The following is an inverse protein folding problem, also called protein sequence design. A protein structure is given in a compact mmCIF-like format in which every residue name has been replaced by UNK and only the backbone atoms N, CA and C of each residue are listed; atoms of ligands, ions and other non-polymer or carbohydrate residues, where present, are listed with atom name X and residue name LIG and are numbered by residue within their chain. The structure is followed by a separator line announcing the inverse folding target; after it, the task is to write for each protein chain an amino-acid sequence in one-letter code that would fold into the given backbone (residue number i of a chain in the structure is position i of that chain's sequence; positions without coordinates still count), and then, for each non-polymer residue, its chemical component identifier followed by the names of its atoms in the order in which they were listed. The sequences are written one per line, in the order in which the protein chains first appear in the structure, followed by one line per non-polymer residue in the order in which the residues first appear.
data_IF_584580335086
#
_entry.id   IF_584580335086
#
_cell.length_a   1.000
_cell.length_b   1.000
_cell.length_c   1.000
_cell.angle_alpha   90.00
_cell.angle_beta   90.00
_cell.angle_gamma   90.00
#
_symmetry.space_group_name_H-M   'P 1'
#
loop_
_entity.id
_entity.type
_entity.pdbx_description
1 polymer ?
#
# COMPACT_ATOMS: atom_id res chain seq x y z
N UNK A 1 -25.45 15.64 -9.34
CA UNK A 1 -24.05 14.64 -9.62
C UNK A 1 -25.16 13.32 -9.81
N UNK A 2 -24.38 12.85 -10.68
CA UNK A 2 -25.06 11.54 -11.63
C UNK A 2 -24.47 10.54 -10.20
N UNK A 3 -24.99 9.02 -10.43
CA UNK A 3 -24.83 7.54 -9.52
C UNK A 3 -23.36 7.35 -9.23
N UNK A 4 -22.08 7.44 -10.93
CA UNK A 4 -21.14 7.11 -11.16
C UNK A 4 -19.84 8.11 -10.64
N UNK A 5 -20.71 9.57 -10.62
CA UNK A 5 -19.44 10.59 -9.76
C UNK A 5 -19.69 10.31 -8.55
N UNK A 6 -21.16 10.04 -7.83
CA UNK A 6 -20.99 9.86 -6.23
C UNK A 6 -20.50 9.16 -5.71
N UNK A 7 -20.88 7.40 -6.59
CA UNK A 7 -19.53 6.45 -6.44
C UNK A 7 -18.40 6.45 -6.23
N UNK A 8 -17.69 7.30 -7.26
CA UNK A 8 -16.49 7.75 -7.58
C UNK A 8 -15.50 8.39 -6.49
N UNK A 9 -16.09 9.61 -5.82
CA UNK A 9 -16.16 10.34 -4.86
C UNK A 9 -16.31 9.39 -3.35
N UNK A 10 -16.58 8.32 -3.44
CA UNK A 10 -16.96 8.08 -2.25
C UNK A 10 -15.85 7.16 -2.26
N UNK A 11 -15.83 5.87 -3.13
CA UNK A 11 -14.36 4.99 -3.29
C UNK A 11 -13.11 5.97 -2.52
N UNK A 12 -12.54 6.76 -3.60
CA UNK A 12 -11.96 7.86 -3.13
C UNK A 12 -11.31 8.33 -1.86
N UNK A 13 -12.75 8.44 -1.44
CA UNK A 13 -12.79 8.96 0.29
C UNK A 13 -12.19 8.05 0.99
N UNK A 14 -12.66 6.79 0.90
CA UNK A 14 -12.26 5.77 1.40
C UNK A 14 -11.25 5.09 1.36
N UNK A 15 -10.74 5.13 0.17
CA UNK A 15 -9.25 4.39 0.00
C UNK A 15 -8.35 5.79 -0.05
N UNK A 16 -8.33 6.70 -0.15
CA UNK A 16 -7.16 7.96 -0.03
C UNK A 16 -7.66 8.29 1.50
N UNK A 17 -8.85 8.08 2.29
CA UNK A 17 -8.49 8.75 3.95
C UNK A 17 -8.72 10.28 3.68
N UNK A 18 -9.93 10.63 2.31
CA UNK A 18 -10.18 11.96 2.15
C UNK A 18 -11.14 12.25 2.89
N UNK A 19 -11.86 13.51 3.11
CA UNK A 19 -12.57 14.14 4.01
C UNK A 19 -13.88 14.08 2.64
N UNK A 20 -15.20 13.96 2.61
CA UNK A 20 -16.46 14.45 1.88
C UNK A 20 -15.87 15.50 0.89
N UNK A 21 -15.55 16.50 2.05
CA UNK A 21 -15.23 17.69 0.95
C UNK A 21 -14.04 17.48 -0.02
N UNK A 22 -13.28 17.12 0.82
CA UNK A 22 -11.66 16.90 -0.41
C UNK A 22 -12.32 15.79 -1.97
N UNK A 23 -12.93 15.11 -1.48
CA UNK A 23 -13.73 14.31 -2.54
C UNK A 23 -14.71 15.01 -3.27
N UNK A 24 -15.15 16.15 -3.04
CA UNK A 24 -16.30 16.81 -3.75
C UNK A 24 -15.24 18.14 -4.32
N UNK A 25 -14.50 18.74 -3.63
CA UNK A 25 -13.52 19.25 -4.16
C UNK A 25 -12.82 19.11 -5.62
N UNK A 26 -12.09 17.91 -5.28
CA UNK A 26 -11.13 17.26 -6.72
C UNK A 26 -11.99 17.26 -7.86
N UNK A 27 -13.04 16.79 -7.78
CA UNK A 27 -14.15 17.09 -9.52
C UNK A 27 -13.85 18.33 -9.73
N UNK A 28 -13.38 19.34 -9.27
CA UNK A 28 -12.94 20.63 -10.14
C UNK A 28 -11.30 21.28 -10.30
N UNK A 29 -10.41 19.56 -10.19
CA UNK A 29 -9.39 19.49 -10.44
C UNK A 29 -8.95 18.96 -11.56
N UNK A 30 -8.00 19.44 -12.26
CA UNK A 30 -7.37 18.79 -13.02
C UNK A 30 -7.33 17.20 -12.42
N UNK A 31 -7.08 15.94 -13.33
CA UNK A 31 -7.37 14.75 -12.91
C UNK A 31 -5.91 14.32 -12.75
N UNK A 32 -4.39 14.87 -13.41
CA UNK A 32 -3.22 14.73 -13.19
C UNK A 32 -2.92 15.14 -11.73
N UNK A 33 -3.81 16.09 -11.05
CA UNK A 33 -3.32 16.26 -9.56
C UNK A 33 -3.89 15.28 -9.19
N UNK A 34 -5.31 14.80 -9.02
CA UNK A 34 -5.89 14.11 -7.97
C UNK A 34 -5.26 12.65 -8.33
N UNK A 35 -4.54 12.22 -9.28
CA UNK A 35 -4.17 10.96 -9.55
C UNK A 35 -2.35 11.20 -8.88
N UNK A 36 -1.64 12.26 -9.08
CA UNK A 36 -0.45 12.30 -8.07
C UNK A 36 -0.63 12.30 -6.46
N UNK A 37 -1.95 12.65 -6.38
CA UNK A 37 -2.31 13.02 -4.66
C UNK A 37 -2.36 11.42 -4.16
N UNK A 38 -2.92 11.36 -5.16
CA UNK A 38 -3.54 9.56 -4.92
C UNK A 38 -2.23 8.45 -4.72
N UNK A 39 -1.30 8.96 -5.81
CA UNK A 39 0.31 8.20 -5.82
C UNK A 39 1.60 8.55 -4.53
N UNK A 40 1.43 9.70 -4.04
CA UNK A 40 1.70 9.96 -3.09
C UNK A 40 1.14 9.41 -1.66
N UNK A 41 0.03 9.48 -1.48
CA UNK A 41 -0.77 8.42 -0.74
C UNK A 41 -0.25 7.30 -0.69
N UNK A 42 -0.59 6.42 -1.78
CA UNK A 42 -0.29 4.96 -1.97
C UNK A 42 1.43 4.93 -1.97
N UNK A 43 2.31 5.72 -2.11
CA UNK A 43 3.50 5.50 -1.95
C UNK A 43 4.04 5.47 -0.28
N UNK A 44 3.71 6.58 0.06
CA UNK A 44 4.07 6.97 1.50
C UNK A 44 3.40 5.30 2.79
N UNK A 45 2.09 4.96 2.28
CA UNK A 45 1.49 4.00 2.73
C UNK A 45 1.98 2.53 2.74
N UNK A 46 2.65 2.34 1.42
CA UNK A 46 3.34 1.17 1.70
C UNK A 46 4.64 1.20 1.81
N UNK A 47 5.57 2.06 1.88
CA UNK A 47 6.79 2.61 3.00
C UNK A 47 6.73 2.09 4.41
N UNK A 48 4.91 2.84 4.91
CA UNK A 48 5.42 2.55 6.35
C UNK A 48 4.59 0.77 6.60
N UNK A 49 4.03 0.29 5.64
CA UNK A 49 3.68 -1.09 5.71
C UNK A 49 4.75 -2.00 5.49
N UNK A 50 5.81 -1.80 4.87
CA UNK A 50 7.31 -2.22 4.62
C UNK A 50 8.13 -2.15 5.75
N UNK A 51 7.98 -0.89 6.73
CA UNK A 51 9.10 -0.19 7.49
C UNK A 51 8.25 -1.60 8.73
N UNK A 52 7.29 -1.20 8.86
CA UNK A 52 6.25 -1.89 10.21
C UNK A 52 6.27 -2.99 10.72
N UNK A 53 5.92 -3.90 9.32
CA UNK A 53 5.58 -4.96 9.38
C UNK A 53 6.47 -5.88 8.00
N UNK A 54 7.30 -5.54 7.23
CA UNK A 54 8.27 -6.05 6.42
C UNK A 54 7.35 -6.94 5.32
N UNK A 55 5.93 -6.01 5.14
CA UNK A 55 5.03 -6.85 4.40
C UNK A 55 5.57 -7.21 3.11
N UNK A 56 4.63 -8.38 2.59
CA UNK A 56 4.72 -8.72 1.54
C UNK A 56 3.46 -8.93 1.00
N UNK A 57 3.37 -8.80 -0.44
CA UNK A 57 4.31 -8.56 -1.36
C UNK A 57 5.11 -7.45 -1.21
N UNK A 58 5.94 -7.02 -1.71
CA UNK A 58 6.98 -5.97 -1.44
C UNK A 58 8.21 -6.32 -2.82
N UNK A 59 8.14 -5.17 -3.97
CA UNK A 59 9.51 -4.98 -5.20
C UNK A 59 10.90 -4.76 -4.09
N UNK A 60 11.28 -5.33 -3.11
CA UNK A 60 12.45 -5.69 -2.48
C UNK A 60 12.84 -6.93 -2.07
N UNK A 61 11.75 -7.68 -2.80
CA UNK A 61 12.07 -9.43 -2.73
C UNK A 61 11.80 -9.90 -4.04
N UNK A 62 12.43 -10.18 -4.43
CA UNK A 62 13.12 -10.35 -6.20
C UNK A 62 12.99 -11.83 -6.42
N UNK A 63 13.16 -12.73 -5.29
CA UNK A 63 13.54 -14.43 -5.79
C UNK A 63 12.50 -14.88 -4.55
N UNK A 64 12.68 -16.29 -4.90
CA UNK A 64 11.89 -17.18 -3.65
C UNK A 64 13.10 -17.59 -2.52
N UNK A 65 14.67 -17.30 -3.27
CA UNK A 65 15.55 -17.33 -1.57
C UNK A 65 15.52 -15.63 -0.95
N UNK A 66 15.14 -14.52 -1.49
CA UNK A 66 15.23 -13.32 -0.83
C UNK A 66 13.91 -13.43 0.06
N UNK A 67 12.38 -13.99 -0.20
CA UNK A 67 11.35 -14.24 0.27
C UNK A 67 11.60 -15.41 1.59
N UNK A 68 12.64 -16.14 0.99
CA UNK A 68 13.00 -17.36 2.12
C UNK A 68 13.85 -16.17 3.30
N UNK A 69 14.70 -15.65 3.03
CA UNK A 69 15.65 -15.09 3.55
C UNK A 69 14.74 -13.82 4.32
N UNK A 70 13.95 -13.05 3.76
CA UNK A 70 12.87 -12.32 4.55
C UNK A 70 11.93 -12.69 5.39
N UNK A 71 11.58 -14.15 5.28
CA UNK A 71 10.71 -14.88 6.53
C UNK A 71 11.64 -15.51 7.59
N UNK A 72 12.04 -15.81 7.11
CA UNK A 72 13.56 -16.68 8.58
C UNK A 72 13.89 -15.36 9.61
N UNK A 73 13.70 -14.11 9.24
CA UNK A 73 14.22 -13.08 9.46
C UNK A 73 12.98 -12.44 10.62
N UNK A 74 11.57 -13.14 10.68
CA UNK A 74 10.44 -12.48 11.01
C UNK A 74 10.25 -12.88 12.12
N UNK A 75 10.79 -14.38 12.63
CA UNK A 75 10.43 -14.98 14.06
C UNK A 75 8.70 -15.57 13.83
N UNK A 76 8.37 -15.37 13.41
CA UNK A 76 6.76 -15.60 12.78
C UNK A 76 6.52 -16.56 12.04
N UNK A 77 5.60 -17.26 12.17
CA UNK A 77 5.14 -18.90 11.92
C UNK A 77 4.78 -19.06 10.55
N UNK A 78 4.39 -17.52 10.07
CA UNK A 78 3.24 -17.90 8.88
C UNK A 78 2.68 -16.79 8.70
N UNK A 79 2.31 -16.00 7.08
CA UNK A 79 2.09 -14.59 7.02
C UNK A 79 2.53 -14.06 5.69
N UNK A 80 1.78 -12.54 5.80
CA UNK A 80 2.31 -11.78 4.86
C UNK A 80 3.28 -10.44 5.69
N UNK A 81 3.01 -10.48 6.91
CA UNK A 81 3.74 -9.84 8.30
C UNK A 81 5.09 -10.47 8.43
N UNK A 82 5.97 -10.02 7.90
CA UNK A 82 7.15 -10.45 8.18
C UNK A 82 8.18 -10.08 9.38
N UNK A 83 7.50 -9.37 10.07
CA UNK A 83 8.33 -8.32 11.45
C UNK A 83 7.35 -8.01 12.10
N UNK A 84 7.46 -8.08 13.31
CA UNK A 84 6.61 -8.23 14.74
C UNK A 84 7.51 -6.54 15.04
N UNK A 85 6.33 -5.42 14.52
CA UNK A 85 6.42 -3.74 15.40
C UNK A 85 6.93 -3.63 16.15
N UNK A 86 8.20 -2.65 16.31
CA UNK A 86 8.63 -2.42 17.67
C UNK A 86 7.68 -1.14 17.93
N UNK A 87 7.42 -1.01 19.04
CA UNK A 87 6.72 0.38 19.62
C UNK A 87 6.92 1.78 18.54
N UNK A 88 8.21 2.02 18.39
CA UNK A 88 8.39 3.15 17.32
C UNK A 88 8.10 2.88 16.14
N UNK A 89 8.77 2.17 15.77
CA UNK A 89 7.51 1.72 14.47
C UNK A 89 6.39 1.62 14.36
N UNK A 90 5.85 1.20 15.13
CA UNK A 90 4.24 1.70 15.42
C UNK A 90 3.29 2.45 15.30
N UNK A 91 4.46 3.85 15.99
CA UNK A 91 3.97 4.99 15.94
C UNK A 91 3.85 5.53 14.63
N UNK A 92 4.28 5.17 13.61
CA UNK A 92 3.76 5.22 11.82
C UNK A 92 2.64 5.04 11.65
N UNK A 93 2.16 3.93 12.11
CA UNK A 93 0.84 3.88 11.68
C UNK A 93 -0.26 4.63 11.56
N UNK A 94 0.09 5.86 12.48
CA UNK A 94 -0.68 7.46 13.22
C UNK A 94 -0.48 7.71 11.61
N UNK A 95 0.39 7.64 10.87
CA UNK A 95 0.19 8.92 9.74
C UNK A 95 0.14 7.85 7.94
N UNK A 96 -0.24 6.58 8.45
CA UNK A 96 -0.99 5.99 7.31
C UNK A 96 -2.75 6.46 7.04
N UNK A 97 -3.08 7.05 5.20
CA UNK A 97 -3.89 7.63 5.17
C UNK A 97 -5.09 6.89 4.26
N UNK A 98 -6.54 6.38 4.50
CA UNK A 98 -6.96 5.08 4.00
C UNK A 98 -6.50 3.94 3.39
N UNK A 99 -6.87 3.31 2.54
CA UNK A 99 -5.81 2.14 2.60
C UNK A 99 -5.25 1.61 1.06
N UNK A 100 -5.24 2.96 0.52
CA UNK A 100 -4.63 2.59 -0.88
C UNK A 100 -2.60 1.88 -0.84
N UNK A 101 -2.54 1.79 -1.53
CA UNK A 101 -0.59 1.35 -1.47
C UNK A 101 -0.33 1.26 -2.94
N UNK A 102 1.12 0.97 -3.32
CA UNK A 102 1.25 0.54 -4.10
C UNK A 102 1.82 -0.53 -4.54
N UNK A 103 0.77 -1.16 -5.58
CA UNK A 103 0.69 -2.68 -6.02
C UNK A 103 2.53 -2.61 -6.45
N UNK A 104 3.26 -3.97 -5.68
CA UNK A 104 4.61 -4.55 -6.25
C UNK A 104 4.45 -5.25 -7.23
N UNK A 105 5.28 -4.95 -8.50
CA UNK A 105 5.44 -4.82 -9.63
C UNK A 105 6.81 -5.75 -9.72
N UNK A 106 7.48 -5.62 -9.31
CA UNK A 106 8.79 -6.38 -9.01
C UNK A 106 9.31 -7.61 -7.96
N UNK A 107 7.98 -7.89 -7.32
CA UNK A 107 7.70 -8.97 -6.33
C UNK A 107 8.45 -10.58 -7.31
N UNK A 108 8.82 -11.09 -7.16
CA UNK A 108 9.41 -12.09 -7.43
C UNK A 108 9.26 -12.44 -8.85
N UNK A 109 9.91 -11.22 -9.44
CA UNK A 109 10.33 -10.87 -10.62
C UNK A 109 10.94 -11.98 -11.77
N UNK A 110 12.28 -12.37 -10.29
CA UNK A 110 13.73 -13.01 -10.73
C UNK A 110 13.22 -14.80 -11.35
N UNK A 111 11.70 -15.14 -10.99
CA UNK A 111 11.06 -16.92 -10.84
C UNK A 111 10.27 -16.63 -11.85
N UNK A 112 10.10 -18.50 -12.53
CA UNK A 112 9.00 -18.64 -13.04
C UNK A 112 8.01 -19.31 -11.87
N UNK A 113 6.99 -18.28 -12.82
CA UNK A 113 5.72 -18.37 -11.46
C UNK A 113 4.39 -19.59 -11.73
N UNK A 114 4.64 -19.87 -12.68
CA UNK A 114 4.13 -21.33 -13.52
C UNK A 114 4.03 -22.31 -12.24
N UNK A 115 2.78 -22.80 -12.49
CA UNK A 115 2.75 -24.01 -11.62
C UNK A 115 3.79 -25.28 -12.51
N UNK A 116 4.41 -26.29 -11.43
CA UNK A 116 5.45 -27.42 -12.22
C UNK A 116 4.24 -28.10 -13.23
#
# INVERSE_FOLDING_TARGET
DGFAAGLRKALFAEHLGWTRQRAEAADQEPLSLVLEEARQVARRNTQIYEDVFGALPSDCVRSWKELASRRAASGLSSGDATRVPTPELARRLSEVRGHIVEFPLDFLVDEDLAPP
#
